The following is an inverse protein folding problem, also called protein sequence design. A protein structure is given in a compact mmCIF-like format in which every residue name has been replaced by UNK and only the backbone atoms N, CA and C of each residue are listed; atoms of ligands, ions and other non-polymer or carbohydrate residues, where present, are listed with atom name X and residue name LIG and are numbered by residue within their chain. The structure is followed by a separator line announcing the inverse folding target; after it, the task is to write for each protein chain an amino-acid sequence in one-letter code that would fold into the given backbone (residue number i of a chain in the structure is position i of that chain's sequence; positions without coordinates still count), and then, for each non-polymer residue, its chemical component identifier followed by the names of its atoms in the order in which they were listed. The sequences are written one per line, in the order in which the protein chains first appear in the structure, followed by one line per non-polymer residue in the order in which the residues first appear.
data_IF_423404294885
#
_entry.id   IF_423404294885
#
_cell.length_a   1.000
_cell.length_b   1.000
_cell.length_c   1.000
_cell.angle_alpha   90.00
_cell.angle_beta   90.00
_cell.angle_gamma   90.00
#
_symmetry.space_group_name_H-M   'P 1'
#
loop_
_entity.id
_entity.type
_entity.pdbx_description
1 polymer ?
#
# COMPACT_ATOMS: atom_id res chain seq x y z
N UNK A 1 34.56 1.42 8.62
CA UNK A 1 34.36 2.56 7.60
C UNK A 1 33.08 4.00 7.39
N UNK A 2 33.43 4.60 8.25
CA UNK A 2 32.35 6.02 7.89
C UNK A 2 32.39 6.58 6.98
N UNK A 3 31.18 7.05 6.13
CA UNK A 3 31.10 7.88 5.06
C UNK A 3 30.83 9.12 5.66
N UNK A 4 31.41 10.43 5.24
CA UNK A 4 31.26 11.63 5.22
C UNK A 4 29.74 11.82 5.12
N UNK A 5 29.47 12.88 5.81
CA UNK A 5 28.15 13.17 5.76
C UNK A 5 27.57 14.85 5.37
N UNK A 6 27.09 15.11 4.72
CA UNK A 6 26.41 16.08 4.33
C UNK A 6 24.61 16.57 5.07
N UNK A 7 24.69 17.59 4.66
CA UNK A 7 22.83 18.24 4.82
C UNK A 7 22.76 17.93 3.66
N UNK A 8 21.51 17.44 4.04
CA UNK A 8 20.28 17.31 3.06
C UNK A 8 20.45 18.65 2.29
N UNK A 9 20.19 19.90 2.92
CA UNK A 9 20.26 20.94 2.05
C UNK A 9 21.41 21.61 0.89
N UNK A 10 22.46 20.70 1.23
CA UNK A 10 23.74 21.17 0.46
C UNK A 10 23.48 20.81 -1.01
N UNK A 11 22.99 18.99 -0.95
CA UNK A 11 23.14 18.32 -2.03
C UNK A 11 21.21 18.28 -3.19
N UNK A 12 20.71 19.15 -2.70
CA UNK A 12 19.61 18.89 -2.73
C UNK A 12 18.50 20.51 -3.10
N UNK A 13 17.30 20.82 -4.11
CA UNK A 13 16.96 21.60 -3.83
C UNK A 13 15.49 21.38 -3.37
N UNK A 14 14.77 22.19 -2.42
CA UNK A 14 13.40 21.58 -1.99
C UNK A 14 12.28 22.90 -2.05
N UNK A 15 11.67 22.67 -2.10
CA UNK A 15 10.45 23.81 -1.67
C UNK A 15 9.17 22.57 -1.28
N UNK A 16 8.33 23.36 0.03
CA UNK A 16 6.77 23.09 0.26
C UNK A 16 6.19 23.39 -0.56
N UNK A 17 4.98 22.50 -0.69
CA UNK A 17 4.31 22.59 -2.04
C UNK A 17 3.06 23.76 -1.87
N UNK A 18 1.86 24.01 -2.78
CA UNK A 18 1.23 24.99 -2.91
C UNK A 18 -0.16 24.69 -1.74
N UNK A 19 -0.32 26.03 -0.91
CA UNK A 19 -1.40 25.79 -0.11
C UNK A 19 -2.73 26.08 -1.13
N UNK A 20 -3.21 25.01 -0.06
CA UNK A 20 -4.83 24.94 -0.76
C UNK A 20 -6.00 26.48 -0.18
N UNK A 21 -6.35 27.46 -1.05
CA UNK A 21 -7.11 28.68 -0.78
C UNK A 21 -8.05 28.13 -2.14
N UNK A 22 -9.13 28.32 -2.06
CA UNK A 22 -10.05 28.50 -2.91
C UNK A 22 -10.30 29.82 -3.67
N UNK A 23 -10.40 31.05 -2.65
CA UNK A 23 -10.25 32.01 -2.91
C UNK A 23 -9.24 32.65 -3.42
N UNK A 24 -7.69 32.02 -3.03
CA UNK A 24 -6.95 33.05 -3.50
C UNK A 24 -6.21 32.34 -4.95
N UNK A 25 -6.40 30.77 -4.59
CA UNK A 25 -5.58 29.96 -6.37
C UNK A 25 -6.27 30.71 -7.53
N UNK A 26 -6.06 30.64 -8.44
CA UNK A 26 -5.65 31.11 -9.91
C UNK A 26 -5.35 30.21 -10.88
N UNK A 27 -5.71 29.94 -12.05
CA UNK A 27 -5.57 29.58 -13.01
C UNK A 27 -5.90 27.78 -13.62
N UNK A 28 -5.41 26.76 -14.13
CA UNK A 28 -6.44 25.94 -14.25
C UNK A 28 -5.96 24.95 -13.06
N UNK A 29 -7.07 24.05 -13.46
CA UNK A 29 -7.25 22.95 -12.58
C UNK A 29 -6.30 21.88 -12.69
N UNK A 30 -5.13 21.37 -11.73
CA UNK A 30 -4.32 20.42 -11.88
C UNK A 30 -4.70 19.07 -11.16
N UNK A 31 -4.12 18.07 -11.24
CA UNK A 31 -4.12 16.88 -9.90
C UNK A 31 -2.81 17.57 -9.26
N UNK A 32 -3.15 17.05 -7.90
CA UNK A 32 -1.97 17.16 -7.00
C UNK A 32 -2.00 16.30 -5.62
N UNK A 33 -0.65 15.66 -5.37
CA UNK A 33 -0.37 14.55 -4.52
C UNK A 33 -0.70 15.83 -3.40
N UNK A 34 -1.57 14.92 -2.50
CA UNK A 34 -1.57 15.56 -0.58
C UNK A 34 -0.72 14.82 0.07
N UNK A 35 -0.95 15.02 1.68
CA UNK A 35 -0.06 14.07 2.16
C UNK A 35 -0.79 12.28 2.25
N UNK A 36 -2.14 12.61 2.21
CA UNK A 36 -2.87 11.16 2.15
C UNK A 36 -2.53 10.52 1.21
N UNK A 37 -1.72 11.00 0.05
CA UNK A 37 -1.41 9.92 -1.16
C UNK A 37 -0.03 9.49 -0.91
N UNK A 38 0.90 10.22 -0.03
CA UNK A 38 2.68 9.43 -0.16
C UNK A 38 2.29 8.28 0.70
N UNK A 39 3.13 7.44 0.29
CA UNK A 39 3.13 6.12 1.18
C UNK A 39 4.73 5.68 1.18
N UNK A 40 5.31 5.10 2.52
CA UNK A 40 6.53 5.05 2.85
C UNK A 40 6.45 3.59 0.91
N UNK A 41 7.46 4.70 0.09
CA UNK A 41 8.06 3.54 -1.10
C UNK A 41 7.03 3.32 -1.94
N UNK A 42 5.91 4.33 -2.41
CA UNK A 42 5.08 4.47 -3.32
C UNK A 42 3.43 5.61 -3.64
N UNK A 43 3.02 5.74 -4.15
CA UNK A 43 2.06 7.04 -4.09
C UNK A 43 0.58 5.95 -4.22
N UNK A 44 -0.60 6.58 -3.30
CA UNK A 44 -2.01 5.63 -3.45
C UNK A 44 -2.10 7.12 -4.55
N UNK A 45 -2.25 6.85 -5.38
CA UNK A 45 -3.28 7.78 -7.16
C UNK A 45 -4.54 7.19 -7.24
N UNK A 46 -5.41 6.51 -6.33
CA UNK A 46 -6.54 6.66 -6.38
C UNK A 46 -7.20 7.80 -5.89
N UNK A 47 -8.46 8.11 -7.06
CA UNK A 47 -8.63 9.51 -5.84
C UNK A 47 -8.13 10.72 -5.77
N UNK A 48 -7.26 11.37 -6.83
CA UNK A 48 -6.68 12.49 -6.96
C UNK A 48 -7.58 13.46 -6.57
N UNK A 49 -6.95 14.50 -6.26
CA UNK A 49 -8.19 15.69 -6.25
C UNK A 49 -7.52 16.48 -7.15
N UNK A 50 -7.89 18.00 -7.44
CA UNK A 50 -7.18 18.95 -7.92
C UNK A 50 -7.57 20.43 -7.24
N UNK A 51 -6.54 21.38 -7.76
CA UNK A 51 -6.77 22.24 -7.54
C UNK A 51 -6.49 23.79 -8.43
N UNK A 52 -6.40 24.36 -8.07
CA UNK A 52 -5.88 25.85 -9.62
C UNK A 52 -4.66 26.25 -9.37
N UNK A 53 -3.95 26.40 -10.65
CA UNK A 53 -2.63 26.59 -10.83
C UNK A 53 -2.35 27.06 -11.66
N UNK A 54 -1.51 28.65 -11.55
CA UNK A 54 -0.95 29.01 -12.71
C UNK A 54 0.42 28.71 -13.36
N UNK A 55 0.18 28.95 -14.83
CA UNK A 55 1.17 28.37 -16.01
C UNK A 55 2.66 28.30 -15.26
N UNK A 56 3.13 29.86 -14.48
CA UNK A 56 4.68 29.99 -13.60
C UNK A 56 4.56 29.59 -12.63
N UNK A 57 3.63 28.77 -12.08
CA UNK A 57 4.12 27.67 -10.82
C UNK A 57 4.38 26.61 -11.27
N UNK A 58 4.31 25.97 -12.77
CA UNK A 58 4.82 25.02 -12.65
C UNK A 58 6.13 23.85 -12.39
N UNK A 59 7.15 25.44 -12.51
CA UNK A 59 8.56 25.29 -12.44
C UNK A 59 8.98 24.69 -10.42
N UNK A 60 7.56 25.35 -9.82
CA UNK A 60 7.68 25.49 -8.45
C UNK A 60 7.12 24.05 -7.69
N UNK A 61 6.38 24.05 -8.20
CA UNK A 61 4.98 23.27 -7.42
C UNK A 61 4.49 21.64 -8.48
N UNK A 62 5.32 22.03 -9.79
CA UNK A 62 5.53 20.52 -10.05
C UNK A 62 6.75 19.45 -10.03
N UNK A 63 6.00 18.46 -10.36
CA UNK A 63 7.42 16.95 -9.77
C UNK A 63 7.80 16.47 -11.23
N UNK A 64 9.09 16.06 -11.09
CA UNK A 64 9.70 15.67 -12.13
C UNK A 64 10.33 14.18 -11.87
N UNK A 65 10.60 13.23 -13.05
CA UNK A 65 10.92 11.50 -12.37
C UNK A 65 12.33 11.96 -11.82
N UNK A 66 12.48 11.38 -10.59
CA UNK A 66 13.39 11.26 -9.77
C UNK A 66 13.28 12.14 -8.18
N UNK A 67 12.39 13.29 -8.49
CA UNK A 67 11.99 13.81 -7.65
C UNK A 67 11.55 13.07 -5.78
N UNK A 68 12.09 12.98 -4.87
CA UNK A 68 11.47 12.58 -3.50
C UNK A 68 10.39 13.73 -3.20
N UNK A 69 9.33 12.79 -3.14
CA UNK A 69 8.07 13.74 -2.25
C UNK A 69 8.31 13.30 -0.77
N UNK A 70 8.54 13.89 0.18
CA UNK A 70 8.46 13.86 1.96
C UNK A 70 7.69 14.20 2.44
N UNK A 71 6.85 13.93 2.97
CA UNK A 71 5.72 14.50 4.29
C UNK A 71 6.57 15.54 5.18
N UNK A 72 5.55 16.31 5.40
CA UNK A 72 6.18 17.11 6.65
C UNK A 72 5.09 17.16 7.55
N UNK A 73 4.31 16.87 7.95
CA UNK A 73 3.31 16.38 8.80
C UNK A 73 2.58 14.81 8.85
N UNK A 74 1.92 14.68 9.69
CA UNK A 74 1.35 12.89 9.90
C UNK A 74 2.17 12.52 9.99
N UNK A 75 3.18 11.67 8.97
CA UNK A 75 4.08 10.98 9.43
C UNK A 75 5.25 11.62 8.67
N UNK A 76 6.05 12.33 10.05
CA UNK A 76 7.40 13.10 8.95
C UNK A 76 8.45 12.29 8.38
N UNK A 77 8.59 12.87 7.27
CA UNK A 77 9.94 12.12 6.56
C UNK A 77 9.13 10.78 5.42
N UNK A 78 8.19 10.40 5.88
CA UNK A 78 7.44 9.52 4.73
C UNK A 78 7.55 9.87 3.36
N UNK A 79 8.00 8.88 2.53
CA UNK A 79 8.39 10.04 1.37
C UNK A 79 8.51 8.54 0.09
N UNK A 80 8.24 8.81 -1.17
CA UNK A 80 8.56 8.08 -2.33
C UNK A 80 9.05 8.42 -3.72
N UNK A 81 9.78 7.99 -4.54
CA UNK A 81 9.91 8.75 -5.76
C UNK A 81 8.87 8.87 -6.79
N UNK A 82 8.72 10.31 -6.89
CA UNK A 82 7.97 10.61 -8.48
C UNK A 82 8.39 9.90 -9.67
N UNK A 83 7.77 8.85 -9.96
CA UNK A 83 8.30 8.13 -11.31
C UNK A 83 7.56 8.53 -12.63
N UNK A 84 6.55 9.71 -12.80
CA UNK A 84 5.67 10.37 -13.73
C UNK A 84 4.83 9.53 -14.26
N UNK A 85 3.81 8.97 -12.87
CA UNK A 85 2.87 7.62 -13.44
C UNK A 85 1.45 8.83 -13.99
N UNK A 86 1.89 10.40 -13.75
CA UNK A 86 0.89 11.09 -13.90
C UNK A 86 1.37 12.10 -14.28
N UNK A 87 0.94 12.88 -15.51
CA UNK A 87 1.67 14.22 -16.23
C UNK A 87 1.03 15.47 -15.65
N UNK A 88 2.55 16.48 -15.51
CA UNK A 88 1.32 17.59 -15.01
C UNK A 88 1.03 17.57 -13.38
N UNK A 89 1.35 16.33 -12.68
CA UNK A 89 1.28 16.36 -11.33
C UNK A 89 1.87 17.54 -10.62
N UNK A 90 1.19 17.64 -9.52
CA UNK A 90 1.62 19.00 -8.66
C UNK A 90 1.77 18.54 -7.40
N UNK A 91 2.01 19.55 -5.67
CA UNK A 91 2.33 19.02 -4.82
C UNK A 91 1.44 20.21 -4.34
N UNK A 92 0.62 20.02 -2.87
CA UNK A 92 -0.23 20.19 -2.10
C UNK A 92 0.83 20.59 -0.78
N UNK A 93 0.27 22.03 -0.22
CA UNK A 93 1.05 21.96 1.21
C UNK A 93 0.99 20.52 2.31
N UNK A 94 1.71 20.64 2.87
CA UNK A 94 2.60 19.32 3.74
C UNK A 94 3.37 18.09 3.24
N UNK A 95 3.49 18.68 1.85
CA UNK A 95 4.12 17.75 1.20
C UNK A 95 5.91 18.64 0.81
N UNK A 96 6.93 18.22 0.62
CA UNK A 96 8.01 18.84 0.35
C UNK A 96 8.76 18.05 -0.81
N UNK A 97 8.60 18.52 -2.33
CA UNK A 97 9.62 18.54 -3.74
C UNK A 97 11.02 18.49 -2.91
N UNK A 98 11.95 17.37 -3.11
CA UNK A 98 12.90 17.06 -3.12
C UNK A 98 13.71 16.73 -4.34
N UNK A 99 14.82 17.65 -4.63
CA UNK A 99 15.30 17.34 -6.08
C UNK A 99 16.64 17.31 -5.83
N UNK A 100 17.18 15.95 -6.17
CA UNK A 100 18.82 15.99 -5.85
C UNK A 100 19.55 15.82 -6.63
N UNK A 101 20.15 16.43 -6.20
CA UNK A 101 22.03 17.35 -7.19
C UNK A 101 22.48 16.31 -8.13
N UNK A 102 23.05 16.29 -9.21
CA UNK A 102 24.25 15.19 -9.50
C UNK A 102 25.54 14.64 -8.92
N UNK A 103 25.32 15.56 -7.77
CA UNK A 103 26.47 14.79 -7.14
C UNK A 103 26.08 13.71 -6.17
N UNK A 104 25.07 13.34 -5.92
CA UNK A 104 24.39 12.53 -5.54
C UNK A 104 23.14 11.53 -6.53
N UNK A 105 22.97 10.64 -5.91
CA UNK A 105 21.74 9.42 -6.78
C UNK A 105 20.55 9.72 -5.98
N UNK A 106 19.91 9.72 -6.51
CA UNK A 106 18.33 10.56 -5.66
C UNK A 106 18.03 9.32 -5.20
N UNK A 107 18.31 7.78 -5.82
CA UNK A 107 17.60 6.17 -5.26
C UNK A 107 18.29 6.48 -4.18
N UNK A 108 19.48 6.44 -3.83
CA UNK A 108 19.82 6.54 -2.54
C UNK A 108 19.96 7.16 -1.56
N UNK A 109 19.70 8.42 -1.82
CA UNK A 109 19.11 9.39 -0.74
C UNK A 109 17.76 9.15 -0.32
N UNK A 110 16.74 8.32 -1.35
CA UNK A 110 15.76 7.71 -0.98
C UNK A 110 15.63 6.53 0.18
N UNK A 111 16.32 5.65 -0.65
CA UNK A 111 16.81 4.40 0.15
C UNK A 111 17.31 4.55 1.68
N UNK A 112 18.41 5.80 2.18
CA UNK A 112 18.34 6.35 3.09
C UNK A 112 17.32 6.90 3.84
N UNK A 113 16.31 7.32 3.29
CA UNK A 113 15.02 7.74 3.90
C UNK A 113 14.46 7.09 4.68
N UNK A 114 13.86 6.01 3.38
CA UNK A 114 13.24 4.62 4.14
C UNK A 114 13.91 4.22 5.44
N UNK A 115 15.44 3.82 5.57
CA UNK A 115 16.01 3.24 6.54
C UNK A 115 16.44 4.10 7.66
N UNK A 116 16.55 5.63 7.10
CA UNK A 116 16.17 6.17 8.84
C UNK A 116 14.98 6.83 9.49
N UNK A 117 13.86 6.59 8.34
CA UNK A 117 12.59 6.34 9.04
C UNK A 117 11.95 5.24 9.77
N UNK A 118 12.51 4.14 8.97
CA UNK A 118 11.91 2.79 9.78
C UNK A 118 13.02 2.77 11.16
N UNK A 119 13.93 3.23 11.45
CA UNK A 119 15.18 3.23 12.32
C UNK A 119 15.04 4.38 13.46
N UNK A 120 14.08 5.75 13.43
CA UNK A 120 13.11 6.72 14.03
C UNK A 120 14.44 7.28 13.97
N UNK A 121 15.43 7.59 12.81
CA UNK A 121 17.05 8.67 13.22
C UNK A 121 16.29 9.73 12.48
N UNK A 122 15.25 10.10 11.93
CA UNK A 122 14.58 11.07 11.83
C UNK A 122 13.88 12.18 12.91
N UNK A 123 13.32 11.62 13.86
CA UNK A 123 12.59 12.45 14.84
C UNK A 123 13.45 13.53 15.57
N UNK A 124 14.93 13.43 15.60
CA UNK A 124 15.62 14.71 16.26
C UNK A 124 15.13 16.28 15.55
N UNK A 125 14.83 15.66 13.95
CA UNK A 125 14.58 16.92 13.38
C UNK A 125 13.06 17.28 12.73
N UNK A 126 12.42 16.63 13.82
CA UNK A 126 10.94 16.90 14.09
C UNK A 126 10.36 18.11 15.29
N UNK A 127 9.58 18.80 14.90
CA UNK A 127 9.18 19.91 15.43
C UNK A 127 7.82 19.72 16.25
N UNK A 128 7.09 19.83 16.85
CA UNK A 128 5.69 20.03 17.94
C UNK A 128 5.55 19.08 18.74
N UNK A 129 4.74 19.48 19.65
CA UNK A 129 4.69 18.62 20.72
C UNK A 129 3.61 17.44 20.63
N UNK A 130 1.99 17.83 20.01
CA UNK A 130 1.42 17.35 19.69
C UNK A 130 0.94 16.52 18.64
N UNK A 131 1.37 17.22 17.86
CA UNK A 131 1.00 17.30 15.75
C UNK A 131 2.92 16.92 15.29
N UNK A 132 3.57 16.66 15.25
CA UNK A 132 4.88 16.68 14.88
C UNK A 132 5.03 16.66 13.09
N UNK A 133 6.00 17.18 12.99
CA UNK A 133 6.59 17.97 11.56
C UNK A 133 7.33 18.33 11.66
N UNK A 134 8.17 17.81 10.21
CA UNK A 134 9.41 18.29 9.77
C UNK A 134 10.05 19.20 8.78
N UNK A 135 9.57 20.66 9.04
CA UNK A 135 9.44 21.60 8.27
C UNK A 135 10.65 21.97 7.63
N UNK A 136 10.46 23.01 6.39
CA UNK A 136 11.83 22.81 4.95
C UNK A 136 13.20 22.92 6.04
N UNK A 137 13.15 23.88 6.69
CA UNK A 137 14.64 23.99 7.44
C UNK A 137 15.19 23.06 8.42
N UNK A 138 14.43 22.23 8.92
CA UNK A 138 14.73 21.25 10.14
C UNK A 138 14.93 19.52 9.10
N UNK A 139 14.42 20.07 7.70
CA UNK A 139 14.22 18.63 6.09
C UNK A 139 15.91 18.94 5.84
N UNK A 140 16.37 20.45 5.34
CA UNK A 140 17.38 20.64 5.06
C UNK A 140 19.01 20.36 5.89
N UNK A 141 18.38 20.61 7.38
CA UNK A 141 19.57 20.18 8.34
C UNK A 141 19.45 18.48 8.30
N UNK A 142 18.87 17.44 7.68
CA UNK A 142 18.87 16.39 7.64
C UNK A 142 20.35 16.05 7.04
N UNK A 143 21.16 15.01 8.08
CA UNK A 143 22.70 14.20 8.08
C UNK A 143 22.41 13.47 7.10
N UNK A 144 23.00 13.26 6.04
CA UNK A 144 22.68 12.13 4.77
C UNK A 144 24.45 11.49 4.70
N UNK A 145 24.82 10.17 4.81
CA UNK A 145 25.34 9.63 4.38
C UNK A 145 26.23 10.10 2.96
N UNK A 146 27.57 10.35 2.69
CA UNK A 146 27.87 10.46 1.18
C UNK A 146 29.20 9.74 0.69
N UNK A 147 28.71 8.05 0.06
CA UNK A 147 29.63 7.70 -0.11
C UNK A 147 30.16 7.78 -1.65
N UNK A 148 30.98 7.31 -2.31
CA UNK A 148 31.65 7.98 -3.36
C UNK A 148 30.24 7.68 -4.94
N UNK A 149 29.91 8.54 -5.22
CA UNK A 149 28.43 8.35 -6.24
C UNK A 149 28.73 7.38 -6.95
N UNK A 150 29.65 6.15 -7.11
CA UNK A 150 29.27 5.24 -8.06
C UNK A 150 28.98 4.06 -7.08
N UNK A 151 29.25 4.44 -5.58
CA UNK A 151 28.65 3.68 -4.43
C UNK A 151 27.18 3.47 -4.57
N UNK A 152 27.14 5.02 -4.15
CA UNK A 152 25.76 5.06 -3.82
C UNK A 152 24.61 4.74 -5.49
N UNK A 153 25.06 5.00 -7.08
CA UNK A 153 24.74 4.65 -7.83
C UNK A 153 24.32 2.85 -7.52
N UNK A 154 25.44 2.20 -7.34
CA UNK A 154 25.00 0.81 -7.14
C UNK A 154 24.01 0.21 -6.05
N UNK A 155 24.07 0.85 -4.78
CA UNK A 155 23.37 0.77 -4.26
C UNK A 155 21.98 1.16 -4.31
N UNK A 156 21.67 2.49 -5.52
CA UNK A 156 20.54 2.63 -5.53
C UNK A 156 20.02 1.51 -6.72
N UNK A 157 20.76 1.11 -7.14
CA UNK A 157 20.19 0.18 -8.70
C UNK A 157 19.93 -0.97 -8.10
N UNK A 158 20.76 -1.34 -6.96
CA UNK A 158 20.39 -3.10 -7.02
C UNK A 158 19.23 -2.47 -6.19
N UNK A 159 18.82 -1.75 -4.98
CA UNK A 159 18.06 -2.07 -4.00
C UNK A 159 16.36 -1.64 -5.40
N UNK A 160 16.72 -0.78 -6.29
CA UNK A 160 15.45 -0.48 -7.08
C UNK A 160 15.04 -1.64 -7.95
N UNK A 161 16.00 -2.70 -8.61
CA UNK A 161 15.41 -3.80 -8.50
C UNK A 161 14.26 -5.00 -8.14
N UNK A 162 14.51 -4.84 -6.67
CA UNK A 162 13.83 -5.47 -6.08
C UNK A 162 12.09 -4.63 -5.83
N UNK A 163 12.47 -3.36 -5.93
CA UNK A 163 11.35 -2.46 -5.63
C UNK A 163 10.57 -2.76 -7.10
N UNK A 164 11.30 -2.37 -8.28
CA UNK A 164 10.62 -3.15 -9.54
C UNK A 164 10.07 -4.05 -9.21
N UNK A 165 10.39 -5.70 -9.14
CA UNK A 165 10.04 -6.98 -8.96
C UNK A 165 8.77 -6.74 -8.34
N UNK A 166 8.80 -6.04 -7.18
CA UNK A 166 7.66 -5.27 -6.15
C UNK A 166 6.39 -5.23 -6.88
N UNK A 167 6.61 -3.98 -7.37
CA UNK A 167 5.61 -3.51 -8.21
C UNK A 167 5.56 -3.96 -9.34
N UNK A 168 5.71 -4.93 -9.92
CA UNK A 168 5.70 -5.82 -11.22
C UNK A 168 4.52 -7.29 -11.05
N UNK A 169 5.47 -7.68 -9.64
CA UNK A 169 4.04 -8.63 -9.22
C UNK A 169 3.04 -7.64 -9.08
N UNK A 170 2.94 -7.15 -8.38
CA UNK A 170 1.57 -6.40 -7.73
C UNK A 170 0.81 -6.02 -8.52
N UNK A 171 1.50 -5.43 -10.03
CA UNK A 171 0.29 -5.13 -11.11
C UNK A 171 -0.03 -6.29 -11.22
N UNK A 172 0.71 -7.55 -11.75
CA UNK A 172 0.22 -8.64 -12.11
C UNK A 172 -0.79 -9.57 -11.62
N UNK A 173 -0.55 -9.56 -9.96
CA UNK A 173 -1.87 -10.21 -8.87
C UNK A 173 -3.28 -8.96 -9.08
N UNK A 174 -3.19 -7.54 -9.58
CA UNK A 174 -4.63 -7.06 -10.01
C UNK A 174 -4.60 -7.11 -11.46
N UNK A 175 -4.10 -7.45 -12.27
CA UNK A 175 -4.58 -7.75 -13.58
C UNK A 175 -4.89 -9.26 -13.56
N UNK A 176 -4.72 -9.93 -12.78
CA UNK A 176 -5.04 -11.97 -12.83
C UNK A 176 -6.57 -11.53 -11.88
N UNK A 177 -6.18 -10.89 -10.95
CA UNK A 177 -7.93 -10.60 -10.33
C UNK A 177 -9.13 -10.06 -11.13
N UNK A 178 -8.75 -9.12 -11.90
CA UNK A 178 -9.54 -8.02 -12.79
C UNK A 178 -10.18 -9.54 -13.59
N UNK A 179 -9.05 -10.10 -14.07
CA UNK A 179 -9.51 -11.20 -15.18
C UNK A 179 -10.40 -12.29 -14.67
N UNK A 180 -10.15 -12.55 -13.64
CA UNK A 180 -10.84 -13.57 -12.60
C UNK A 180 -12.50 -13.25 -12.53
N UNK A 181 -12.79 -12.00 -12.35
CA UNK A 181 -13.77 -11.06 -12.35
C UNK A 181 -14.16 -11.20 -13.00
N UNK A 182 -13.58 -10.97 -14.50
CA UNK A 182 -14.29 -10.44 -15.68
C UNK A 182 -15.10 -12.02 -16.19
N UNK A 183 -14.11 -12.97 -15.92
CA UNK A 183 -14.34 -13.88 -16.32
C UNK A 183 -15.59 -14.85 -15.54
N UNK A 184 -15.80 -14.53 -14.28
CA UNK A 184 -16.91 -14.57 -13.48
C UNK A 184 -18.25 -14.37 -13.68
N UNK A 185 -17.85 -12.76 -14.06
CA UNK A 185 -18.84 -11.83 -14.53
C UNK A 185 -19.76 -12.76 -15.92
N UNK A 186 -19.06 -12.84 -16.98
CA UNK A 186 -19.11 -13.27 -18.14
C UNK A 186 -19.90 -14.70 -17.78
N UNK A 187 -19.20 -16.17 -17.33
CA UNK A 187 -20.03 -16.65 -16.77
C UNK A 187 -21.03 -17.12 -16.35
N UNK A 188 -20.63 -16.69 -15.06
CA UNK A 188 -22.12 -16.45 -14.05
C UNK A 188 -23.15 -15.89 -13.64
N UNK A 189 -23.15 -14.71 -14.13
CA UNK A 189 -23.25 -13.27 -14.26
C UNK A 189 -24.28 -13.28 -15.57
N UNK A 190 -23.55 -12.93 -16.58
CA UNK A 190 -24.14 -12.66 -17.85
C UNK A 190 -24.46 -13.78 -19.14
N UNK A 191 -24.02 -15.38 -18.08
CA UNK A 191 -24.44 -16.22 -18.63
C UNK A 191 -23.53 -16.59 -20.02
N UNK A 192 -22.53 -16.10 -20.14
CA UNK A 192 -22.05 -16.22 -21.53
C UNK A 192 -20.66 -17.40 -21.36
N UNK A 193 -20.82 -18.51 -20.65
CA UNK A 193 -20.16 -19.69 -20.38
C UNK A 193 -20.17 -20.78 -21.47
N UNK A 194 -18.86 -21.62 -22.02
CA UNK A 194 -18.29 -21.94 -22.80
C UNK A 194 -19.90 -23.11 -23.62
N UNK A 195 -20.56 -22.98 -24.42
CA UNK A 195 -21.15 -23.51 -24.84
C UNK A 195 -23.06 -22.94 -24.63
N UNK A 196 -23.00 -22.16 -23.86
CA UNK A 196 -24.13 -21.13 -23.82
C UNK A 196 -25.32 -20.90 -24.93
N UNK A 197 -24.42 -20.68 -26.19
CA UNK A 197 -25.20 -21.21 -27.42
C UNK A 197 -26.79 -22.19 -27.53
N UNK A 198 -26.21 -23.35 -27.20
CA UNK A 198 -26.89 -24.55 -26.86
C UNK A 198 -27.77 -24.68 -25.77
N UNK A 199 -27.48 -23.79 -24.91
CA UNK A 199 -28.35 -23.54 -23.64
C UNK A 199 -29.46 -23.00 -23.80
N UNK A 200 -30.27 -23.38 -23.22
CA UNK A 200 -32.03 -22.79 -22.79
C UNK A 200 -31.99 -22.03 -21.54
N UNK A 201 -32.33 -20.76 -21.57
CA UNK A 201 -32.26 -19.90 -20.36
C UNK A 201 -33.82 -19.68 -19.84
N UNK A 202 -34.44 -20.45 -19.01
CA UNK A 202 -35.76 -20.08 -18.28
C UNK A 202 -35.63 -19.42 -17.33
N UNK A 203 -36.19 -18.40 -16.91
CA UNK A 203 -36.07 -17.40 -15.44
C UNK A 203 -34.96 -16.59 -15.07
N UNK A 204 -33.73 -16.77 -16.28
CA UNK A 204 -32.38 -16.04 -15.86
C UNK A 204 -31.72 -16.85 -15.42
N UNK A 205 -32.13 -18.40 -15.41
CA UNK A 205 -30.85 -19.68 -15.24
C UNK A 205 -31.06 -20.46 -16.28
N UNK A 206 -29.58 -20.91 -16.55
CA UNK A 206 -29.80 -21.96 -17.40
C UNK A 206 -30.36 -23.34 -17.13
N UNK A 207 -31.35 -24.05 -17.97
CA UNK A 207 -32.15 -25.01 -17.75
C UNK A 207 -31.43 -26.32 -16.57
N UNK A 208 -30.33 -26.45 -16.82
CA UNK A 208 -29.65 -27.76 -16.59
C UNK A 208 -28.96 -27.00 -15.08
N UNK A 209 -28.72 -25.88 -14.74
CA UNK A 209 -28.26 -25.30 -13.37
C UNK A 209 -29.99 -25.84 -11.99
N UNK A 210 -29.36 -26.54 -11.39
CA UNK A 210 -30.33 -26.76 -10.26
C UNK A 210 -29.87 -26.03 -8.71
N UNK A 211 -30.83 -25.30 -8.34
CA UNK A 211 -30.89 -24.42 -7.56
C UNK A 211 -30.50 -25.69 -5.95
N UNK A 212 -29.48 -25.53 -5.39
CA UNK A 212 -29.30 -26.40 -4.10
C UNK A 212 -28.90 -25.64 -2.81
N UNK A 213 -29.57 -26.14 -1.48
CA UNK A 213 -28.79 -25.55 -0.96
C UNK A 213 -26.79 -26.19 -0.89
N UNK A 214 -26.28 -24.93 0.55
CA UNK A 214 -25.12 -25.10 0.51
C UNK A 214 -24.49 -26.30 1.55
N UNK A 215 -25.44 -26.50 2.36
CA UNK A 215 -25.45 -28.22 2.69
C UNK A 215 -25.18 -29.19 2.03
N UNK A 216 -25.67 -29.36 1.22
CA UNK A 216 -25.99 -30.46 -0.06
C UNK A 216 -24.74 -30.58 -1.07
N UNK A 217 -23.85 -29.43 -0.80
CA UNK A 217 -22.41 -28.74 -1.51
C UNK A 217 -21.37 -29.02 -1.03
N UNK A 218 -21.52 -28.56 0.27
CA UNK A 218 -20.40 -27.96 1.26
C UNK A 218 -20.29 -29.06 2.64
N UNK A 219 -19.32 -29.24 3.42
CA UNK A 219 -19.47 -28.86 4.76
C UNK A 219 -19.65 -27.98 5.24
N UNK A 220 -20.50 -27.49 6.34
CA UNK A 220 -20.70 -26.10 6.76
C UNK A 220 -20.90 -26.23 8.44
N UNK A 221 -19.33 -25.75 9.15
CA UNK A 221 -19.30 -26.47 10.45
C UNK A 221 -18.91 -24.80 10.86
N UNK A 222 -19.63 -24.72 11.93
CA UNK A 222 -19.99 -23.30 12.94
C UNK A 222 -18.92 -23.66 13.49
N UNK A 223 -18.25 -22.98 13.63
CA UNK A 223 -16.85 -22.27 14.54
C UNK A 223 -17.07 -22.39 16.42
N UNK A 224 -16.54 -22.93 17.40
CA UNK A 224 -16.55 -22.54 18.67
C UNK A 224 -15.04 -22.45 19.09
N UNK A 225 -15.02 -21.47 19.60
CA UNK A 225 -13.92 -20.96 20.33
C UNK A 225 -12.89 -21.94 21.66
N UNK A 226 -11.70 -21.93 21.68
CA UNK A 226 -11.42 -22.63 22.73
C UNK A 226 -11.34 -22.08 23.75
N UNK A 227 -10.99 -22.39 25.41
CA UNK A 227 -10.96 -21.58 26.27
C UNK A 227 -9.50 -20.77 26.26
N UNK A 228 -9.55 -19.45 26.38
CA UNK A 228 -8.39 -18.94 26.80
C UNK A 228 -7.57 -19.02 27.15
N UNK A 229 -7.69 -19.92 28.23
CA UNK A 229 -6.41 -20.55 28.97
C UNK A 229 -5.26 -21.25 27.93
N UNK A 230 -6.10 -21.81 26.51
CA UNK A 230 -5.30 -22.50 25.96
C UNK A 230 -4.56 -21.81 24.46
N UNK A 231 -4.56 -20.40 24.76
CA UNK A 231 -4.07 -19.69 23.86
C UNK A 231 -2.83 -19.83 24.29
N UNK A 232 -1.74 -19.55 22.76
CA UNK A 232 -0.35 -18.74 22.79
C UNK A 232 0.05 -18.09 21.45
N UNK A 233 1.01 -17.66 21.93
CA UNK A 233 1.90 -16.84 20.56
C UNK A 233 2.93 -17.25 20.36
N UNK A 234 3.46 -18.87 20.82
CA UNK A 234 4.62 -19.64 20.64
C UNK A 234 4.43 -20.49 19.80
N UNK A 235 3.58 -20.85 18.81
CA UNK A 235 3.63 -21.42 18.18
C UNK A 235 2.82 -22.99 18.69
N UNK A 236 2.80 -23.42 19.73
CA UNK A 236 2.41 -24.55 20.04
C UNK A 236 0.49 -24.83 19.75
N UNK A 237 0.57 -26.22 18.93
CA UNK A 237 -0.51 -26.81 18.82
C UNK A 237 -0.95 -26.29 17.52
N UNK A 238 -2.44 -25.82 16.70
CA UNK A 238 -2.46 -25.16 15.49
C UNK A 238 -3.25 -23.90 15.75
N UNK A 239 -3.21 -23.23 14.77
CA UNK A 239 -3.34 -22.17 14.70
C UNK A 239 -4.88 -21.72 14.64
N UNK A 240 -5.42 -20.63 15.60
CA UNK A 240 -6.53 -20.51 15.95
C UNK A 240 -7.04 -18.92 15.38
N UNK A 241 -8.16 -18.95 14.90
CA UNK A 241 -9.10 -18.27 14.11
C UNK A 241 -10.15 -17.69 15.08
N UNK A 242 -10.57 -16.38 15.04
CA UNK A 242 -11.71 -16.24 15.43
C UNK A 242 -12.07 -14.61 15.03
N UNK A 243 -13.46 -14.67 14.64
CA UNK A 243 -13.46 -13.46 13.74
C UNK A 243 -12.85 -13.09 12.56
N UNK A 244 -12.66 -11.85 12.14
CA UNK A 244 -11.86 -11.50 10.88
C UNK A 244 -10.29 -10.81 11.30
N UNK A 245 -10.04 -10.36 12.42
CA UNK A 245 -8.82 -10.22 12.90
C UNK A 245 -7.73 -10.62 12.07
N UNK A 246 -7.81 -11.89 11.92
CA UNK A 246 -6.44 -12.12 11.20
C UNK A 246 -6.78 -12.99 9.75
N UNK A 247 -7.97 -11.90 9.18
CA UNK A 247 -7.96 -11.87 7.77
C UNK A 247 -6.70 -11.45 7.04
N UNK A 248 -5.73 -11.71 6.50
CA UNK A 248 -5.11 -11.22 4.89
C UNK A 248 -6.12 -11.05 4.14
N UNK A 249 -5.19 -10.13 2.72
CA UNK A 249 -5.92 -10.02 1.47
C UNK A 249 -6.79 -11.10 0.67
N UNK A 250 -6.53 -12.37 0.93
CA UNK A 250 -6.98 -13.98 0.20
C UNK A 250 -6.69 -14.83 1.83
N UNK A 251 -5.64 -14.99 2.03
CA UNK A 251 -5.27 -15.99 3.08
C UNK A 251 -5.68 -15.43 4.74
N UNK A 252 -5.85 -16.46 5.88
CA UNK A 252 -5.42 -15.85 7.02
C UNK A 252 -4.29 -15.86 7.56
N UNK A 253 -3.81 -15.03 8.49
CA UNK A 253 -2.25 -15.23 8.51
C UNK A 253 -2.37 -15.46 10.52
N UNK A 254 -1.45 -15.96 10.47
CA UNK A 254 -1.57 -16.78 11.85
C UNK A 254 -0.62 -16.11 12.74
N UNK A 255 -1.35 -15.38 13.55
CA UNK A 255 -0.47 -14.87 14.89
C UNK A 255 -1.19 -15.55 16.24
N UNK A 256 -1.95 -16.27 16.38
CA UNK A 256 -2.48 -17.15 17.69
C UNK A 256 -2.66 -18.73 17.43
N UNK A 257 -2.12 -19.46 18.55
CA UNK A 257 -2.42 -20.55 18.96
C UNK A 257 -3.00 -21.41 19.45
N UNK A 258 -3.56 -22.35 19.53
CA UNK A 258 -4.71 -23.14 20.33
C UNK A 258 -3.99 -24.22 20.75
N UNK A 259 -3.75 -25.25 22.10
CA UNK A 259 -3.58 -26.43 22.07
C UNK A 259 -4.72 -27.21 22.73
N UNK A 260 -5.86 -26.44 22.46
CA UNK A 260 -7.22 -27.38 22.91
C UNK A 260 -7.63 -27.44 21.15
N UNK A 261 -8.69 -28.11 20.45
CA UNK A 261 -9.23 -28.42 18.82
C UNK A 261 -10.59 -28.72 19.44
N UNK A 262 -11.34 -27.45 19.49
CA UNK A 262 -12.87 -27.61 19.81
C UNK A 262 -13.48 -28.16 18.11
N UNK A 263 -13.12 -27.03 17.51
CA UNK A 263 -13.52 -27.47 16.07
C UNK A 263 -12.33 -27.18 15.01
N UNK A 264 -12.22 -27.72 13.78
CA UNK A 264 -11.34 -27.68 13.06
C UNK A 264 -11.87 -27.13 11.72
N UNK A 265 -11.20 -26.64 11.07
CA UNK A 265 -11.20 -26.70 9.14
C UNK A 265 -10.13 -26.86 9.07
N UNK A 266 -10.04 -27.90 7.85
CA UNK A 266 -8.83 -28.17 6.97
C UNK A 266 -8.41 -27.02 6.33
N UNK A 267 -6.71 -27.34 5.38
CA UNK A 267 -6.25 -26.86 4.95
C UNK A 267 -7.37 -26.64 3.16
N UNK A 268 -7.54 -24.97 2.66
CA UNK A 268 -8.17 -24.35 1.88
C UNK A 268 -9.80 -24.42 2.08
N UNK A 269 -10.01 -24.49 2.81
CA UNK A 269 -11.47 -24.01 3.56
C UNK A 269 -11.95 -22.69 3.35
N UNK A 270 -13.22 -22.84 3.65
CA UNK A 270 -13.33 -21.24 2.87
C UNK A 270 -13.74 -21.22 3.86
N UNK A 271 -13.40 -19.89 4.71
CA UNK A 271 -14.13 -19.00 6.59
C UNK A 271 -14.81 -17.72 5.84
N UNK A 272 -16.01 -18.07 6.48
CA UNK A 272 -16.96 -16.97 6.16
C UNK A 272 -17.73 -16.26 7.90
N UNK A 273 -17.14 -15.24 8.35
CA UNK A 273 -17.71 -14.48 9.46
C UNK A 273 -19.01 -14.19 9.46
N UNK A 274 -19.61 -14.93 10.68
CA UNK A 274 -21.03 -14.88 11.01
C UNK A 274 -21.35 -13.57 12.15
N UNK A 275 -20.20 -12.99 12.30
CA UNK A 275 -20.44 -12.07 13.00
C UNK A 275 -19.86 -10.89 12.16
N UNK A 276 -20.23 -9.65 13.03
CA UNK A 276 -19.77 -8.24 12.32
C UNK A 276 -18.03 -8.10 12.40
N UNK A 277 -17.62 -7.57 11.44
CA UNK A 277 -18.41 -7.54 10.00
C UNK A 277 -18.96 -8.65 9.31
N UNK A 278 -20.49 -9.30 9.35
CA UNK A 278 -20.96 -10.40 8.19
C UNK A 278 -20.69 -10.75 7.14
N UNK A 279 -20.12 -11.54 6.41
CA UNK A 279 -19.90 -11.81 5.19
C UNK A 279 -18.91 -11.55 4.36
N UNK A 280 -17.78 -11.29 5.81
CA UNK A 280 -16.73 -11.14 5.11
C UNK A 280 -15.75 -13.11 4.53
N UNK A 281 -14.81 -13.27 3.49
CA UNK A 281 -14.56 -14.38 3.05
C UNK A 281 -12.60 -14.24 3.43
N UNK A 282 -12.20 -15.19 3.94
CA UNK A 282 -11.23 -15.87 3.72
C UNK A 282 -10.94 -17.61 3.55
N UNK A 283 -9.49 -17.66 3.20
CA UNK A 283 -9.26 -18.82 2.94
C UNK A 283 -7.98 -19.10 4.25
N UNK A 284 -7.81 -20.62 4.85
CA UNK A 284 -6.81 -21.26 5.50
C UNK A 284 -6.03 -21.91 4.06
N UNK A 285 -5.04 -21.41 4.81
CA UNK A 285 -3.28 -22.52 4.51
C UNK A 285 -3.36 -23.34 4.57
N UNK A 286 -3.88 -23.72 6.14
CA UNK A 286 -3.51 -24.74 7.04
C UNK A 286 -4.17 -25.17 7.59
N UNK A 287 -4.24 -26.62 8.36
CA UNK A 287 -5.43 -26.94 9.27
C UNK A 287 -5.60 -26.05 10.52
N UNK A 288 -6.52 -25.57 10.84
CA UNK A 288 -6.80 -24.34 11.73
C UNK A 288 -8.12 -24.59 12.96
N UNK A 289 -7.68 -24.12 14.30
CA UNK A 289 -9.01 -24.19 15.13
C UNK A 289 -10.03 -23.21 14.65
N UNK A 290 -11.23 -23.07 14.51
CA UNK A 290 -12.15 -22.24 14.26
C UNK A 290 -13.07 -22.04 15.61
#
# INVERSE_FOLDING_TARGET
MSWEKVKLGEVTESCLGKMLDQKKNKGSYKPYLANVNVRWGFFDLDNLQEMRFEDDEDEKYGIKYGDLIICEGGEPGRCAIWKEQIPNMKIQKALHRVRVHDIMDFRFVYYWFLLAGKQGALKQYYTGATIMHMPGQKLKEVLIDKPPLIVQQRIGAYLETFDNLIENNQKQIKLLEEAAQRLYKEWFVDLRFPGYENCKIVDGVPVEWKKKKLDEIADVIMGQSPKSEFYNKEHKGLPFHQGVGSYGARFVQDDTYSTSFTKVAEANSILFSVRAPVGRLNITKNKIVI
#
